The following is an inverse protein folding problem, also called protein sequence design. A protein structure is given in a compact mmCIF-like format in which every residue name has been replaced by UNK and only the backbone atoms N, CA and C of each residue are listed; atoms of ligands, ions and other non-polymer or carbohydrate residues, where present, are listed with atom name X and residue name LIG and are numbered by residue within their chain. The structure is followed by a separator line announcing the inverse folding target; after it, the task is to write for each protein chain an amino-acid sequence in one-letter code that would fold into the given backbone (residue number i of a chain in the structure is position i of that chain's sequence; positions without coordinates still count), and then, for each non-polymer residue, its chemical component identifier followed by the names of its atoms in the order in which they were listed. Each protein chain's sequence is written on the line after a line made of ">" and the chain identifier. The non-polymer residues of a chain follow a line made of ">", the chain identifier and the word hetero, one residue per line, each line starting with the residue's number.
data_IF_479974557167
#
_entry.id   IF_479974557167
#
_cell.length_a   1.000
_cell.length_b   1.000
_cell.length_c   1.000
_cell.angle_alpha   90.00
_cell.angle_beta   90.00
_cell.angle_gamma   90.00
#
_symmetry.space_group_name_H-M   'P 1'
#
loop_
_entity.id
_entity.type
_entity.pdbx_description
1 polymer ?
#
# COMPACT_ATOMS: atom_id res chain seq x y z
N UNK A 1 0.11 -15.83 3.72
CA UNK A 1 -0.15 -15.89 2.04
C UNK A 1 0.70 -16.16 1.27
N UNK A 2 0.53 -17.07 -0.36
CA UNK A 2 1.33 -17.90 -0.61
C UNK A 2 2.15 -16.29 -0.97
N UNK A 3 3.14 -16.01 -0.74
CA UNK A 3 3.95 -15.23 -1.85
C UNK A 3 4.01 -16.02 -3.14
N UNK A 4 3.93 -15.11 -3.86
CA UNK A 4 4.39 -15.65 -5.19
C UNK A 4 3.85 -14.14 -6.40
N UNK A 5 5.06 -14.21 -7.45
CA UNK A 5 4.98 -13.24 -8.40
C UNK A 5 3.92 -13.10 -9.18
N UNK A 6 2.98 -14.36 -9.24
CA UNK A 6 1.48 -14.18 -9.87
C UNK A 6 0.67 -13.33 -8.98
N UNK A 7 0.38 -13.03 -7.73
CA UNK A 7 -0.03 -12.18 -6.93
C UNK A 7 -0.06 -11.14 -7.05
N UNK A 8 1.31 -10.44 -7.48
CA UNK A 8 1.75 -9.12 -7.88
C UNK A 8 1.40 -8.62 -9.08
N UNK A 9 1.24 -10.35 -10.10
CA UNK A 9 0.75 -9.89 -11.41
C UNK A 9 -0.66 -9.68 -11.63
N UNK A 10 -1.45 -10.54 -10.69
CA UNK A 10 -3.19 -10.50 -11.00
C UNK A 10 -3.28 -9.08 -10.39
N UNK A 11 -2.68 -8.41 -9.08
CA UNK A 11 -2.91 -7.01 -8.37
C UNK A 11 -2.97 -5.91 -9.33
N UNK A 12 -1.50 -6.19 -10.64
CA UNK A 12 -1.31 -5.50 -11.38
C UNK A 12 -2.26 -5.02 -12.55
N UNK A 13 -2.93 -6.34 -12.59
CA UNK A 13 -4.18 -6.78 -13.79
C UNK A 13 -5.28 -6.23 -13.41
N UNK A 14 -5.72 -6.03 -12.30
CA UNK A 14 -7.24 -6.13 -11.78
C UNK A 14 -7.30 -4.21 -11.01
N UNK A 15 -5.85 -3.61 -11.15
CA UNK A 15 -5.90 -2.22 -11.43
C UNK A 15 -5.40 -1.46 -12.86
N UNK A 16 -5.47 -2.69 -13.64
CA UNK A 16 -4.67 -1.68 -14.94
C UNK A 16 -5.90 -1.61 -16.63
N UNK A 17 -6.52 -0.36 -16.58
CA UNK A 17 -6.37 1.15 -15.93
C UNK A 17 -7.65 0.81 -15.12
N UNK A 18 -7.36 1.43 -13.80
CA UNK A 18 -8.37 1.81 -12.60
C UNK A 18 -8.18 3.84 -12.65
N UNK A 19 -8.70 4.02 -12.28
CA UNK A 19 -9.24 5.46 -11.94
C UNK A 19 -10.51 5.68 -10.95
N UNK A 20 -10.43 6.36 -9.50
CA UNK A 20 -11.65 6.03 -8.63
C UNK A 20 -13.07 6.71 -9.37
N UNK A 21 -14.10 6.18 -9.02
CA UNK A 21 -15.43 6.57 -9.72
C UNK A 21 -15.63 7.85 -9.61
N UNK A 22 -15.08 8.48 -8.69
CA UNK A 22 -16.21 9.92 -7.98
C UNK A 22 -15.04 10.53 -7.07
N UNK A 23 -15.41 11.41 -6.37
CA UNK A 23 -14.48 12.11 -5.63
C UNK A 23 -15.09 11.85 -3.94
N UNK A 24 -14.04 11.38 -3.27
CA UNK A 24 -14.20 11.34 -1.68
C UNK A 24 -14.56 12.06 -0.87
N UNK A 25 -15.85 12.77 -0.32
CA UNK A 25 -16.23 13.48 0.61
C UNK A 25 -15.47 13.45 1.70
N UNK A 26 -15.51 12.10 2.14
CA UNK A 26 -14.69 11.99 4.05
C UNK A 26 -13.31 12.18 4.32
N UNK A 27 -13.24 12.53 5.27
CA UNK A 27 -11.75 12.79 5.71
C UNK A 27 -10.65 12.04 5.22
N UNK A 28 -9.60 12.49 4.83
CA UNK A 28 -8.59 11.62 3.91
C UNK A 28 -7.51 12.85 5.10
N UNK A 29 -6.61 11.24 5.35
CA UNK A 29 -4.93 11.71 5.65
C UNK A 29 -3.97 10.62 4.64
N UNK A 30 -3.28 11.67 4.37
CA UNK A 30 -2.31 11.23 3.18
C UNK A 30 -0.57 11.57 4.00
N UNK A 31 0.00 10.28 4.13
CA UNK A 31 1.69 10.69 4.47
C UNK A 31 2.18 9.93 3.78
N UNK A 32 3.14 10.68 2.97
CA UNK A 32 4.31 10.89 1.93
C UNK A 32 5.85 10.33 2.67
N UNK A 33 6.29 9.59 2.32
CA UNK A 33 7.79 9.85 2.38
C UNK A 33 8.62 10.47 2.09
N UNK A 34 9.49 11.61 2.61
CA UNK A 34 10.91 12.53 1.94
C UNK A 34 11.57 12.22 0.82
N UNK A 35 11.68 11.06 0.98
CA UNK A 35 12.90 10.74 -0.28
C UNK A 35 12.21 9.91 -1.48
N UNK A 36 10.32 10.21 -1.56
CA UNK A 36 9.69 9.16 -2.61
C UNK A 36 9.70 10.37 -3.71
N UNK A 37 10.60 10.73 -4.57
CA UNK A 37 10.34 11.58 -5.53
C UNK A 37 9.75 10.57 -7.04
N UNK A 38 9.58 9.12 -6.77
CA UNK A 38 8.71 8.44 -8.13
C UNK A 38 6.91 8.70 -7.48
N UNK A 39 6.63 9.09 -6.87
CA UNK A 39 5.52 9.50 -5.69
C UNK A 39 5.12 10.64 -6.04
N UNK A 40 6.11 11.84 -5.73
CA UNK A 40 5.68 13.53 -6.52
C UNK A 40 4.61 14.37 -6.00
N UNK A 41 4.07 13.20 -7.61
CA UNK A 41 2.75 13.65 -8.28
C UNK A 41 1.60 13.32 -6.89
N UNK A 42 1.72 12.45 -6.27
CA UNK A 42 0.83 11.70 -5.55
C UNK A 42 -0.41 12.41 -4.99
N UNK A 43 0.39 13.61 -4.28
CA UNK A 43 -0.42 14.81 -3.27
C UNK A 43 -1.33 15.44 -4.53
N UNK A 44 -1.06 15.77 -5.61
CA UNK A 44 -2.10 16.56 -6.59
C UNK A 44 -2.70 15.89 -7.37
N UNK A 45 -2.11 14.46 -7.71
CA UNK A 45 -3.11 13.17 -8.00
C UNK A 45 -4.61 13.09 -6.82
N UNK A 46 -4.49 12.83 -5.36
CA UNK A 46 -5.46 12.22 -4.51
C UNK A 46 -5.89 13.34 -4.47
N UNK A 47 -5.27 14.90 -4.45
CA UNK A 47 -6.46 15.91 -4.21
C UNK A 47 -7.56 16.13 -5.09
N UNK A 48 -7.30 15.29 -6.18
CA UNK A 48 -9.00 15.56 -7.47
C UNK A 48 -10.02 14.69 -6.70
N UNK A 49 -9.52 13.82 -6.10
CA UNK A 49 -10.45 12.50 -5.50
C UNK A 49 -10.86 12.25 -4.21
N UNK A 50 -9.82 13.39 -3.31
CA UNK A 50 -10.33 13.22 -1.85
C UNK A 50 -10.68 14.37 -1.79
N UNK A 51 -11.74 14.95 -1.18
CA UNK A 51 -12.15 16.56 -1.03
C UNK A 51 -11.51 17.10 0.48
N UNK A 52 -11.35 16.30 1.46
CA UNK A 52 -11.11 16.70 2.77
C UNK A 52 -9.65 15.99 3.25
N UNK A 53 -8.56 16.02 2.35
CA UNK A 53 -7.46 15.39 2.26
C UNK A 53 -6.10 16.33 3.03
N UNK A 54 -6.24 15.73 4.18
CA UNK A 54 -4.96 16.62 4.95
C UNK A 54 -3.36 15.64 4.43
N UNK A 55 -2.50 16.26 4.42
CA UNK A 55 -1.15 15.73 3.82
C UNK A 55 0.22 15.75 4.97
N UNK A 56 0.55 14.88 4.91
CA UNK A 56 1.47 14.96 6.20
C UNK A 56 3.23 14.78 5.68
N UNK A 57 4.68 14.84 5.82
CA UNK A 57 5.53 14.11 5.67
C UNK A 57 5.69 13.31 6.63
N UNK A 58 6.31 12.35 6.62
CA UNK A 58 6.40 11.02 7.71
C UNK A 58 8.02 11.10 7.44
N UNK A 59 8.64 9.80 7.60
CA UNK A 59 10.00 9.55 7.79
C UNK A 59 10.21 8.42 7.58
N UNK A 60 11.50 7.77 6.44
CA UNK A 60 11.81 6.79 5.56
C UNK A 60 11.60 6.96 3.69
N UNK A 61 11.57 6.38 3.42
CA UNK A 61 11.21 6.13 2.11
C UNK A 61 10.18 5.48 2.25
N UNK A 62 9.67 5.32 0.47
CA UNK A 62 8.65 4.32 0.35
C UNK A 62 8.26 3.06 0.81
N UNK A 63 9.64 2.97 0.32
CA UNK A 63 10.25 0.94 0.72
C UNK A 63 10.18 0.45 1.95
N UNK A 64 9.98 1.39 3.20
CA UNK A 64 10.59 0.94 4.67
C UNK A 64 9.93 2.47 5.30
N UNK A 65 8.77 3.09 4.91
CA UNK A 65 8.08 4.05 6.17
C UNK A 65 7.31 3.56 7.15
N UNK A 66 6.83 1.87 6.62
CA UNK A 66 5.60 1.41 7.93
C UNK A 66 7.16 0.78 8.14
N UNK A 67 8.16 0.52 8.43
CA UNK A 67 9.07 -0.11 9.53
C UNK A 67 9.81 -0.14 10.70
N UNK A 68 10.35 -0.35 11.55
CA UNK A 68 11.89 0.03 12.27
C UNK A 68 11.04 1.16 13.14
N UNK A 69 12.05 2.36 13.24
CA UNK A 69 11.71 3.32 13.72
C UNK A 69 10.54 4.24 13.34
N UNK A 70 10.67 4.43 11.77
CA UNK A 70 9.97 5.25 11.03
C UNK A 70 8.66 4.59 11.24
N UNK A 71 7.71 3.24 11.10
CA UNK A 71 6.64 3.40 11.92
C UNK A 71 5.99 3.81 13.10
N UNK A 72 6.87 4.40 14.18
CA UNK A 72 6.57 5.14 14.96
C UNK A 72 6.17 6.72 14.97
N UNK A 73 7.06 7.33 13.38
CA UNK A 73 6.48 8.32 12.98
C UNK A 73 5.15 8.42 12.60
N UNK A 74 5.08 7.69 11.27
CA UNK A 74 3.73 7.04 10.70
C UNK A 74 2.22 7.01 11.65
N UNK A 75 2.60 6.08 12.67
CA UNK A 75 1.29 6.01 13.90
C UNK A 75 1.53 7.07 14.67
N UNK A 76 2.33 8.29 14.75
CA UNK A 76 2.24 9.47 15.44
C UNK A 76 1.28 10.50 14.78
N UNK A 77 1.44 10.15 13.50
CA UNK A 77 0.72 11.06 12.07
C UNK A 77 -0.60 10.60 12.57
N UNK A 78 -0.93 9.56 12.13
CA UNK A 78 -2.15 9.31 11.73
C UNK A 78 -2.96 8.92 13.35
N UNK A 79 -2.22 9.20 15.04
CA UNK A 79 -2.89 9.21 15.93
C UNK A 79 -3.47 10.74 16.07
N UNK A 80 -2.61 12.05 15.59
CA UNK A 80 -2.34 13.04 15.44
C UNK A 80 -3.76 13.47 14.83
N UNK A 81 -4.30 12.80 13.63
CA UNK A 81 -5.57 12.67 12.53
C UNK A 81 -6.02 12.45 13.41
N UNK A 82 -6.63 10.99 13.81
CA UNK A 82 -7.70 10.45 14.49
C UNK A 82 -8.38 11.61 15.60
N UNK A 83 -7.52 12.01 16.81
CA UNK A 83 -7.22 12.76 17.93
C UNK A 83 -8.40 13.88 17.31
N UNK A 84 -8.09 14.53 16.19
CA UNK A 84 -8.46 15.87 15.38
C UNK A 84 -10.37 15.42 14.72
N UNK A 85 -10.06 14.07 14.60
CA UNK A 85 -11.69 13.44 14.09
C UNK A 85 -12.43 13.62 15.27
N UNK A 86 -11.24 12.48 16.57
CA UNK A 86 -12.50 12.20 17.52
C UNK A 86 -12.73 12.71 18.88
N UNK A 87 -13.82 13.38 18.60
CA UNK A 87 -14.63 13.94 19.97
C UNK A 87 -15.71 13.17 20.56
N UNK A 88 -15.62 11.58 20.24
CA UNK A 88 -16.84 11.04 21.05
C UNK A 88 -16.27 9.74 21.03
N UNK A 89 -16.47 8.03 21.79
CA UNK A 89 -16.87 7.05 21.71
C UNK A 89 -16.86 6.03 21.33
N UNK A 90 -15.83 4.49 21.96
CA UNK A 90 -16.49 3.68 22.59
C UNK A 90 -17.32 2.32 21.33
N UNK A 91 -17.15 0.83 21.22
CA UNK A 91 -16.45 -0.18 22.20
C UNK A 91 -16.71 -1.82 21.65
N UNK A 92 -15.95 -2.34 20.67
CA UNK A 92 -15.36 -3.71 20.49
C UNK A 92 -14.46 -4.37 19.08
N UNK A 93 -14.66 -5.53 18.81
CA UNK A 93 -13.10 -5.91 17.98
C UNK A 93 -13.09 -7.30 17.02
N UNK A 94 -12.89 -6.95 15.69
CA UNK A 94 -12.48 -7.89 15.02
C UNK A 94 -11.02 -8.92 15.57
N UNK A 95 -10.16 -10.04 14.60
CA UNK A 95 -9.39 -10.20 14.66
C UNK A 95 -8.21 -8.92 14.70
N UNK A 96 -7.24 -8.87 15.58
CA UNK A 96 -6.29 -8.09 15.83
C UNK A 96 -4.62 -8.21 15.86
N UNK A 97 -4.45 -7.44 14.86
CA UNK A 97 -2.64 -6.77 15.22
C UNK A 97 -3.06 -6.52 17.14
N UNK A 98 -3.74 -5.71 17.26
CA UNK A 98 -3.39 -4.89 18.53
C UNK A 98 -5.02 -4.49 18.88
N UNK A 99 -5.72 -5.51 20.05
CA UNK A 99 -6.90 -5.73 20.72
C UNK A 99 -7.42 -4.37 20.69
N UNK A 100 -6.86 -3.51 20.46
CA UNK A 100 -7.63 -1.97 20.94
C UNK A 100 -7.88 -2.07 22.57
N UNK A 101 -8.08 -0.86 23.15
CA UNK A 101 -9.24 -0.44 24.19
C UNK A 101 -10.68 -0.63 23.29
N UNK A 102 -11.67 -1.52 23.91
CA UNK A 102 -12.90 -1.56 23.22
C UNK A 102 -13.01 -0.06 22.59
N UNK A 103 -13.42 0.46 21.53
CA UNK A 103 -13.73 1.44 20.99
C UNK A 103 -12.90 2.67 20.95
N UNK A 104 -11.69 2.20 20.83
CA UNK A 104 -10.59 2.52 19.78
C UNK A 104 -11.41 2.31 18.21
N UNK A 105 -10.88 3.36 17.65
CA UNK A 105 -10.78 3.37 15.98
C UNK A 105 -10.35 1.91 15.36
N UNK A 106 -11.44 1.71 14.45
CA UNK A 106 -11.04 0.51 14.25
C UNK A 106 -10.37 0.82 12.42
N UNK A 107 -9.66 0.59 12.33
CA UNK A 107 -8.39 0.86 10.89
C UNK A 107 -8.12 -0.64 10.30
N UNK A 108 -8.21 -0.77 9.27
CA UNK A 108 -8.16 -1.78 8.62
C UNK A 108 -7.65 -1.39 7.41
N UNK A 109 -6.08 -2.33 7.43
CA UNK A 109 -4.76 -2.20 6.63
C UNK A 109 -5.19 -3.23 5.45
N UNK A 110 -4.92 -2.41 3.90
CA UNK A 110 -5.15 -2.88 2.71
C UNK A 110 -3.67 -3.49 2.39
N UNK A 111 -3.22 -4.73 2.08
CA UNK A 111 -2.10 -5.24 1.69
C UNK A 111 -1.52 -4.14 0.41
N UNK A 112 -0.02 -4.31 -0.26
CA UNK A 112 0.58 -3.61 -0.72
C UNK A 112 0.45 -4.99 -2.42
N UNK A 113 1.18 -4.83 -3.02
CA UNK A 113 1.49 -5.61 -4.68
C UNK A 113 1.70 -6.73 -4.35
N UNK A 114 2.66 -7.30 -2.91
CA UNK A 114 3.24 -8.42 -2.92
C UNK A 114 1.91 -9.43 -1.53
N UNK A 115 0.89 -8.85 -1.36
CA UNK A 115 -0.52 -9.12 -0.72
C UNK A 115 -0.16 -9.20 0.65
N UNK A 116 1.08 -9.07 0.97
CA UNK A 116 2.31 -8.86 2.60
C UNK A 116 1.09 -8.13 3.29
N UNK A 117 0.98 -8.39 4.71
CA UNK A 117 0.25 -7.53 6.05
C UNK A 117 1.21 -7.16 6.74
N UNK A 118 1.99 -8.73 7.46
CA UNK A 118 2.46 -9.24 7.96
C UNK A 118 3.99 -9.76 8.64
N UNK A 119 4.40 -9.52 7.31
CA UNK A 119 5.80 -10.67 7.78
C UNK A 119 6.86 -8.93 7.89
N UNK A 120 8.61 -9.82 8.78
CA UNK A 120 8.94 -8.73 8.94
C UNK A 120 9.95 -7.92 8.12
N UNK A 121 9.17 -7.23 6.94
CA UNK A 121 9.37 -6.64 5.86
C UNK A 121 8.31 -4.85 5.86
N UNK A 122 7.96 -4.45 5.10
CA UNK A 122 7.04 -2.81 5.30
C UNK A 122 5.88 -3.59 5.32
N UNK A 123 5.68 -4.13 7.10
CA UNK A 123 3.84 -4.59 7.37
C UNK A 123 3.49 -3.29 8.06
N UNK A 124 2.33 -3.55 8.25
CA UNK A 124 1.26 -2.53 9.88
C UNK A 124 1.40 -3.25 10.88
N UNK A 125 2.25 -4.45 10.81
CA UNK A 125 2.39 -5.31 12.58
C UNK A 125 3.42 -4.05 13.52
N UNK A 126 4.38 -3.51 12.48
CA UNK A 126 4.93 -2.19 12.97
C UNK A 126 4.27 -1.26 13.42
N UNK A 127 3.18 -0.61 12.67
CA UNK A 127 2.92 0.56 12.54
C UNK A 127 1.74 0.38 14.04
N UNK A 128 1.21 -0.80 14.08
CA UNK A 128 0.19 -1.70 15.00
C UNK A 128 0.31 -1.35 16.24
N UNK A 129 1.97 -1.70 16.42
CA UNK A 129 2.52 -1.64 18.05
C UNK A 129 2.38 -0.13 18.67
N UNK A 130 2.12 0.90 17.39
CA UNK A 130 2.57 1.82 17.92
C UNK A 130 1.18 2.41 17.92
N UNK A 131 0.16 2.18 17.32
CA UNK A 131 -1.12 3.03 17.56
C UNK A 131 -1.80 2.88 18.33
N UNK A 132 -1.65 3.54 19.98
CA UNK A 132 -1.99 3.36 20.89
C UNK A 132 -3.61 3.48 20.88
N UNK A 133 -4.42 2.92 21.92
CA UNK A 133 -6.01 2.87 21.33
C UNK A 133 -6.61 3.24 20.20
N UNK A 134 -6.05 2.75 19.18
CA UNK A 134 -6.28 1.98 17.85
C UNK A 134 -6.71 0.65 17.93
N UNK A 135 -7.53 -0.05 17.03
CA UNK A 135 -7.84 -1.55 17.13
C UNK A 135 -7.29 -1.63 15.54
N UNK A 136 -6.01 -2.39 14.98
CA UNK A 136 -5.68 -2.30 13.77
C UNK A 136 -6.11 -3.84 13.30
N UNK A 137 -6.64 -4.22 12.03
CA UNK A 137 -6.52 -5.38 11.30
C UNK A 137 -6.08 -5.31 9.98
N UNK A 138 -5.62 -6.76 9.98
CA UNK A 138 -5.49 -6.67 7.93
C UNK A 138 -5.64 -7.20 7.29
N UNK A 139 -6.03 -6.92 6.07
CA UNK A 139 -7.34 -7.22 4.91
C UNK A 139 -5.94 -8.12 4.20
N UNK A 140 -6.27 -9.96 4.28
CA UNK A 140 -5.43 -10.62 3.35
C UNK A 140 -5.71 -11.18 2.38
N UNK A 141 -5.03 -10.88 1.50
CA UNK A 141 -5.03 -11.16 0.31
C UNK A 141 -5.11 -12.84 0.14
N UNK A 142 -6.17 -13.72 0.06
CA UNK A 142 -6.59 -15.02 0.15
C UNK A 142 -7.48 -15.36 -1.17
N UNK A 143 -7.77 -16.73 -1.35
CA UNK A 143 -8.48 -17.39 -2.22
C UNK A 143 -9.79 -16.33 -3.03
N UNK A 144 -10.58 -16.07 -2.10
CA UNK A 144 -12.03 -15.29 -1.91
C UNK A 144 -11.62 -13.94 -3.09
N UNK A 145 -10.24 -13.59 -2.19
CA UNK A 145 -9.90 -12.29 -2.83
C UNK A 145 -9.16 -12.14 -4.31
N UNK A 146 -8.27 -13.32 -4.42
CA UNK A 146 -7.57 -13.52 -5.57
C UNK A 146 -8.80 -13.90 -6.95
N UNK A 147 -10.22 -13.98 -6.43
CA UNK A 147 -11.33 -14.74 -7.59
C UNK A 147 -11.76 -13.62 -7.88
N UNK A 148 -11.83 -12.17 -7.05
CA UNK A 148 -12.13 -11.04 -8.04
C UNK A 148 -11.49 -10.83 -9.46
N UNK A 149 -12.11 -9.74 -9.97
CA UNK A 149 -11.46 -9.43 -11.64
C UNK A 149 -11.37 -8.05 -12.09
N UNK A 150 -11.66 -7.08 -10.86
CA UNK A 150 -11.29 -5.61 -10.68
C UNK A 150 -11.10 -5.16 -9.32
N UNK A 151 -11.08 -3.99 -9.01
CA UNK A 151 -10.42 -3.01 -8.08
C UNK A 151 -12.16 -3.28 -7.33
N UNK A 152 -12.95 -2.71 -8.08
CA UNK A 152 -14.30 -2.53 -7.03
C UNK A 152 -14.88 -3.83 -6.76
N UNK A 153 -14.47 -5.15 -7.45
CA UNK A 153 -15.14 -6.38 -6.66
C UNK A 153 -14.18 -6.56 -5.57
N UNK A 154 -12.87 -6.30 -5.73
CA UNK A 154 -12.17 -6.45 -4.39
C UNK A 154 -12.22 -5.68 -3.17
N UNK A 155 -12.54 -4.42 -3.37
CA UNK A 155 -13.25 -3.39 -2.45
C UNK A 155 -14.39 -3.64 -2.16
N UNK A 156 -15.06 -4.00 -2.58
CA UNK A 156 -16.40 -5.00 -2.49
C UNK A 156 -16.43 -6.24 -1.53
N UNK A 157 -15.73 -6.93 -1.98
CA UNK A 157 -15.32 -8.44 -1.13
C UNK A 157 -14.42 -8.18 0.67
N UNK A 158 -14.00 -6.67 0.91
CA UNK A 158 -12.79 -6.44 1.74
C UNK A 158 -14.10 -5.30 2.39
N UNK A 159 -14.90 -4.85 2.09
CA UNK A 159 -15.77 -3.59 2.51
C UNK A 159 -17.54 -4.89 3.25
N UNK A 160 -17.84 -5.70 3.15
CA UNK A 160 -18.29 -7.00 3.73
C UNK A 160 -17.65 -7.55 4.45
N UNK A 161 -15.91 -7.92 5.01
CA UNK A 161 -15.19 -8.34 5.87
C UNK A 161 -15.50 -7.33 7.02
N UNK A 162 -14.97 -5.87 6.52
CA UNK A 162 -14.70 -4.95 7.36
C UNK A 162 -16.06 -4.66 8.18
N UNK A 163 -17.60 -4.74 7.36
CA UNK A 163 -19.12 -4.40 7.87
C UNK A 163 -18.97 -5.56 8.95
N UNK A 164 -18.85 -7.16 8.38
CA UNK A 164 -19.07 -8.39 8.85
C UNK A 164 -18.47 -8.32 10.43
N UNK A 165 -17.50 -7.61 10.16
CA UNK A 165 -16.63 -7.52 11.37
C UNK A 165 -17.03 -6.47 12.36
N UNK A 166 -17.39 -4.90 11.95
CA UNK A 166 -18.07 -4.22 13.14
C UNK A 166 -19.18 -4.12 13.28
N UNK A 167 -20.32 -5.18 13.25
CA UNK A 167 -21.21 -5.33 13.58
C UNK A 167 -21.09 -6.65 14.62
N UNK A 168 -20.09 -7.28 14.50
CA UNK A 168 -19.86 -8.19 15.71
C UNK A 168 -19.31 -7.64 17.01
N UNK A 169 -19.27 -6.22 16.57
CA UNK A 169 -18.08 -5.65 17.05
C UNK A 169 -18.11 -4.07 17.90
N UNK A 170 -19.61 -4.11 18.01
CA UNK A 170 -20.15 -2.41 18.66
C UNK A 170 -20.46 -1.66 17.45
N UNK A 171 -21.06 -0.99 17.66
CA UNK A 171 -21.53 0.06 16.42
C UNK A 171 -20.55 0.95 15.37
N UNK A 172 -21.12 1.06 14.06
CA UNK A 172 -20.83 1.55 13.08
C UNK A 172 -21.56 3.37 13.22
N UNK A 173 -20.64 4.21 13.34
CA UNK A 173 -21.60 5.66 13.99
C UNK A 173 -20.84 6.72 13.95
N UNK A 174 -21.24 7.88 13.33
CA UNK A 174 -20.29 9.38 13.21
C UNK A 174 -19.26 9.72 14.21
N UNK A 175 -19.43 8.96 15.56
CA UNK A 175 -18.93 9.25 16.30
C UNK A 175 -17.42 8.04 15.99
N UNK A 176 -17.77 6.84 15.63
CA UNK A 176 -16.36 5.82 15.33
C UNK A 176 -16.97 5.47 13.75
N UNK A 177 -16.19 5.74 13.58
CA UNK A 177 -15.94 5.71 11.59
C UNK A 177 -14.93 4.86 11.69
N UNK A 178 -14.99 3.88 10.34
CA UNK A 178 -14.13 3.11 9.98
C UNK A 178 -13.33 3.65 9.20
N UNK A 179 -12.16 3.18 9.85
CA UNK A 179 -10.61 3.83 8.89
C UNK A 179 -10.32 2.52 8.29
N UNK A 180 -9.98 3.00 7.01
CA UNK A 180 -9.82 2.08 5.89
C UNK A 180 -7.98 2.18 5.73
N UNK A 181 -6.85 1.79 5.83
CA UNK A 181 -5.41 2.58 5.32
C UNK A 181 -4.99 1.43 4.38
N UNK A 182 -4.26 2.29 3.06
CA UNK A 182 -4.06 1.40 2.05
C UNK A 182 -2.19 1.82 2.15
N UNK A 183 -1.29 1.22 1.69
CA UNK A 183 -0.10 1.33 1.78
C UNK A 183 0.61 0.99 -0.03
N UNK A 184 1.17 1.50 -0.50
CA UNK A 184 1.20 1.60 -1.90
C UNK A 184 -0.19 1.35 -3.00
N UNK A 185 0.39 0.19 -3.68
CA UNK A 185 -1.30 -0.20 -4.45
C UNK A 185 -2.50 -0.93 -3.37
N UNK A 186 -1.88 -0.80 -2.31
CA UNK A 186 -3.13 -0.89 -1.16
C UNK A 186 -4.32 0.61 -0.93
N UNK A 187 -3.14 1.91 -1.40
CA UNK A 187 -4.15 3.20 -1.57
C UNK A 187 -4.83 3.13 -2.60
N UNK A 188 -4.80 2.54 -3.80
CA UNK A 188 -5.98 2.24 -4.74
C UNK A 188 -7.56 1.13 -3.78
N UNK A 189 -7.08 0.07 -3.59
CA UNK A 189 -7.87 -0.73 -3.28
C UNK A 189 -8.63 0.02 -1.66
N UNK A 190 -7.88 0.63 -0.84
CA UNK A 190 -8.41 1.45 0.05
C UNK A 190 -9.42 2.39 -0.22
N UNK A 191 -9.06 3.43 -1.02
CA UNK A 191 -9.76 4.45 -1.72
C UNK A 191 -10.88 4.05 -2.08
N UNK A 192 -11.34 2.98 -3.18
CA UNK A 192 -12.10 2.32 -3.76
C UNK A 192 -13.12 1.97 -2.80
N UNK A 193 -12.51 1.13 -1.62
CA UNK A 193 -13.37 0.92 -0.41
C UNK A 193 -13.88 2.04 0.51
N UNK A 194 -13.15 2.98 0.55
CA UNK A 194 -14.14 4.10 1.50
C UNK A 194 -15.24 4.76 0.66
N UNK A 195 -15.02 4.94 -1.15
CA UNK A 195 -16.01 5.21 -1.36
C UNK A 195 -17.07 4.46 -1.32
N UNK A 196 -17.15 3.29 -1.67
CA UNK A 196 -18.48 2.29 -1.24
C UNK A 196 -19.06 2.17 -0.12
N UNK A 197 -17.82 2.57 1.08
CA UNK A 197 -18.91 2.96 2.31
C UNK A 197 -19.42 4.38 2.41
N UNK A 198 -18.60 5.29 2.03
CA UNK A 198 -19.21 6.49 1.98
C UNK A 198 -20.79 6.94 1.01
N UNK A 199 -20.88 5.78 -0.15
CA UNK A 199 -21.98 5.35 -0.93
C UNK A 199 -22.97 4.87 -0.05
N UNK A 200 -22.26 3.47 0.87
CA UNK A 200 -23.47 3.41 2.11
C UNK A 200 -24.31 3.89 2.86
N UNK A 201 -23.56 5.20 3.14
CA UNK A 201 -23.60 6.03 4.20
C UNK A 201 -23.11 5.58 5.14
N UNK A 202 -22.04 4.98 5.55
CA UNK A 202 -21.51 4.50 6.75
C UNK A 202 -20.18 5.38 6.55
N UNK A 203 -20.18 6.12 7.57
CA UNK A 203 -18.89 7.10 8.08
C UNK A 203 -17.59 6.50 8.57
N UNK A 204 -16.85 7.12 7.47
CA UNK A 204 -15.64 6.23 6.85
C UNK A 204 -14.62 7.39 6.85
N UNK A 205 -13.06 6.94 7.27
CA UNK A 205 -11.73 7.84 7.08
C UNK A 205 -11.04 6.96 6.04
N UNK A 206 -9.95 7.95 5.40
CA UNK A 206 -9.19 7.24 4.70
C UNK A 206 -7.80 7.06 5.22
N UNK A 207 -6.42 6.34 5.19
CA UNK A 207 -5.41 6.76 4.93
C UNK A 207 -4.38 6.32 4.69
N UNK A 208 -4.03 6.93 3.52
CA UNK A 208 -2.87 6.80 2.11
C UNK A 208 -1.48 6.89 2.09
N UNK A 209 -0.68 5.82 2.99
CA UNK A 209 0.77 5.75 2.87
C UNK A 209 1.29 5.91 1.10
N UNK A 210 1.81 7.27 1.21
CA UNK A 210 2.64 6.83 -0.20
C UNK A 210 2.67 6.49 -1.26
N UNK A 211 1.53 6.67 -1.97
CA UNK A 211 0.91 6.10 -3.21
C UNK A 211 -0.11 7.33 -3.38
N UNK A 212 -0.22 7.52 -5.08
CA UNK A 212 -1.82 7.40 -5.74
C UNK A 212 -2.81 6.84 -5.79
N UNK A 213 -3.78 7.37 -6.32
CA UNK A 213 -5.18 6.82 -6.03
C UNK A 213 -5.68 6.29 -7.54
N UNK A 214 -4.51 6.04 -8.38
CA UNK A 214 -4.79 6.41 -9.69
C UNK A 214 -3.92 5.29 -10.24
N UNK A 215 -4.21 4.02 -11.03
CA UNK A 215 -3.23 2.84 -11.59
C UNK A 215 -3.77 2.72 -12.92
N UNK A 216 -2.44 2.28 -14.05
CA UNK A 216 -1.27 2.38 -13.41
C UNK A 216 -0.87 3.91 -13.45
N UNK A 217 0.27 4.41 -12.53
CA UNK A 217 0.21 5.69 -12.60
C UNK A 217 0.77 6.33 -13.78
N UNK A 218 0.99 7.79 -14.14
CA UNK A 218 1.57 8.77 -14.79
C UNK A 218 3.36 7.47 -15.87
N UNK A 219 3.02 7.55 -17.11
CA UNK A 219 3.98 6.54 -17.74
C UNK A 219 5.68 7.46 -17.40
N UNK A 220 6.35 6.92 -16.42
CA UNK A 220 7.87 7.02 -15.67
C UNK A 220 8.52 5.89 -15.98
N UNK A 221 9.58 5.77 -16.07
CA UNK A 221 10.76 4.83 -16.07
C UNK A 221 11.10 4.94 -14.50
N UNK A 222 11.06 5.95 -13.67
CA UNK A 222 11.41 6.27 -12.19
C UNK A 222 10.57 5.76 -11.61
N UNK A 223 9.52 4.81 -11.72
CA UNK A 223 8.80 4.45 -10.69
C UNK A 223 7.93 2.81 -11.12
N UNK A 224 7.64 2.40 -10.06
CA UNK A 224 6.96 0.70 -10.11
C UNK A 224 5.74 0.97 -10.89
N UNK A 225 5.62 -0.03 -11.94
CA UNK A 225 3.75 0.41 -12.24
C UNK A 225 3.98 1.68 -14.10
N UNK A 226 4.92 3.14 -13.47
CA UNK A 226 5.19 3.59 -14.45
C UNK A 226 5.97 3.41 -16.04
N UNK A 227 5.99 2.00 -16.18
CA UNK A 227 6.65 1.51 -17.14
C UNK A 227 5.59 0.39 -17.45
N UNK A 228 5.83 -0.14 -18.55
CA UNK A 228 4.95 -1.77 -19.44
C UNK A 228 4.92 -2.54 -18.21
N UNK A 229 5.14 -2.78 -17.19
CA UNK A 229 5.55 -4.08 -16.11
C UNK A 229 6.38 -5.18 -16.88
N UNK A 230 7.63 -5.71 -16.05
CA UNK A 230 8.07 -6.63 -17.03
C UNK A 230 7.54 -7.64 -16.38
N UNK A 231 6.97 -8.11 -15.10
CA UNK A 231 6.90 -9.27 -14.68
C UNK A 231 8.24 -10.08 -14.47
N UNK A 232 7.89 -11.59 -14.05
CA UNK A 232 8.52 -12.41 -13.63
C UNK A 232 10.07 -12.10 -12.55
N UNK A 233 10.98 -12.43 -12.96
CA UNK A 233 12.32 -12.63 -12.18
C UNK A 233 12.95 -11.06 -12.16
N UNK A 234 12.47 -11.05 -13.75
CA UNK A 234 13.28 -9.49 -13.95
C UNK A 234 12.82 -8.21 -13.20
N UNK A 235 11.40 -8.10 -13.03
CA UNK A 235 10.62 -7.30 -12.07
C UNK A 235 11.09 -7.12 -11.04
N UNK A 236 11.10 -8.53 -9.90
CA UNK A 236 11.71 -8.85 -8.72
C UNK A 236 13.51 -8.09 -8.63
N UNK A 237 14.11 -8.47 -9.55
CA UNK A 237 15.36 -7.98 -9.25
C UNK A 237 15.39 -6.68 -8.87
N UNK A 238 14.38 -5.94 -10.14
CA UNK A 238 14.32 -4.57 -10.35
C UNK A 238 14.20 -3.89 -8.83
N UNK A 239 12.63 -4.51 -8.66
CA UNK A 239 12.13 -4.26 -6.77
C UNK A 239 12.85 -3.97 -5.91
N UNK A 240 13.68 -5.60 -5.67
CA UNK A 240 15.08 -5.18 -4.59
C UNK A 240 15.90 -4.64 -4.62
N UNK A 241 16.26 -3.79 -6.20
CA UNK A 241 17.60 -3.02 -5.94
C UNK A 241 16.93 -1.76 -5.77
N UNK A 242 15.85 -1.39 -5.81
CA UNK A 242 15.07 0.12 -5.36
C UNK A 242 14.77 -0.34 -3.82
N UNK A 243 14.39 -1.49 -3.26
CA UNK A 243 14.37 -1.41 -1.86
C UNK A 243 15.87 -1.34 -1.23
N UNK A 244 17.00 -1.68 -1.67
CA UNK A 244 18.53 -0.94 -1.22
C UNK A 244 18.72 0.17 -1.85
N UNK A 245 18.21 1.32 -2.18
CA UNK A 245 18.25 2.27 -2.25
C UNK A 245 18.83 2.62 -4.08
N UNK A 246 19.22 1.66 -4.94
CA UNK A 246 19.73 1.56 -6.22
C UNK A 246 19.00 2.10 -7.44
N UNK A 247 17.77 3.15 -7.26
CA UNK A 247 16.76 3.95 -7.74
C UNK A 247 17.49 3.93 -9.29
N UNK A 248 18.46 4.29 -9.50
CA UNK A 248 19.05 5.03 -10.46
C UNK A 248 19.75 3.84 -11.53
N UNK A 249 20.11 2.59 -10.68
CA UNK A 249 19.89 1.64 -11.69
C UNK A 249 18.94 1.00 -12.14
N UNK A 250 18.03 1.11 -10.84
CA UNK A 250 16.44 -0.10 -11.55
C UNK A 250 15.66 1.01 -12.25
N UNK A 251 16.07 2.07 -12.53
CA UNK A 251 15.08 2.93 -13.60
C UNK A 251 16.38 2.85 -14.63
N UNK A 252 17.15 2.92 -15.29
CA UNK A 252 17.89 2.48 -16.28
C UNK A 252 17.34 1.16 -16.80
N UNK A 253 17.90 0.10 -16.27
CA UNK A 253 17.55 -1.08 -16.64
C UNK A 253 15.98 -1.23 -17.23
N UNK A 254 14.85 -0.96 -16.46
CA UNK A 254 13.74 -0.98 -16.94
C UNK A 254 13.26 -0.44 -18.04
N UNK A 255 14.33 0.83 -18.66
CA UNK A 255 14.12 1.45 -19.62
C UNK A 255 14.57 0.67 -20.75
N UNK A 256 15.78 -0.22 -20.46
CA UNK A 256 16.49 -1.20 -21.67
C UNK A 256 15.90 -2.14 -21.33
N UNK A 257 15.20 -2.96 -20.57
CA UNK A 257 14.47 -4.34 -20.84
C UNK A 257 13.20 -3.60 -21.23
N UNK A 258 12.88 -2.94 -21.49
CA UNK A 258 11.34 -2.09 -22.19
C UNK A 258 11.74 -2.82 -23.42
N UNK A 259 12.50 -1.91 -24.02
CA UNK A 259 12.85 -1.26 -25.25
C UNK A 259 13.67 -2.75 -25.92
N UNK A 260 14.17 -3.56 -25.18
CA UNK A 260 14.75 -5.25 -25.47
C UNK A 260 13.09 -5.64 -25.55
N UNK A 261 12.27 -5.86 -24.49
CA UNK A 261 11.03 -7.02 -25.00
C UNK A 261 10.15 -5.96 -26.04
N UNK A 262 10.26 -4.17 -26.79
CA UNK A 262 9.12 -4.14 -27.74
C UNK A 262 9.97 -4.77 -29.28
N UNK A 263 11.19 -4.87 -28.80
CA UNK A 263 11.83 -5.41 -29.95
C UNK A 263 12.08 -6.98 -30.07
N UNK A 264 10.94 -7.61 -29.30
CA UNK A 264 11.03 -9.23 -29.55
C UNK A 264 11.89 -9.89 -29.00
N UNK A 265 12.99 -9.47 -27.96
CA UNK A 265 14.16 -10.00 -27.69
C UNK A 265 13.75 -10.48 -26.18
N UNK A 266 14.07 -11.70 -26.00
CA UNK A 266 14.11 -12.04 -24.96
C UNK A 266 14.88 -11.73 -23.72
N UNK A 267 14.49 -11.44 -22.64
CA UNK A 267 15.12 -11.03 -21.27
C UNK A 267 16.10 -11.61 -20.78
N UNK A 268 17.71 -11.46 -20.82
CA UNK A 268 18.34 -12.14 -20.30
C UNK A 268 18.11 -11.72 -18.70
N UNK A 269 17.72 -12.78 -17.83
CA UNK A 269 17.54 -12.66 -16.39
C UNK A 269 18.85 -12.64 -15.88
N UNK A 270 19.76 -13.78 -16.36
CA UNK A 270 20.90 -14.03 -15.52
C UNK A 270 21.73 -12.73 -15.81
N UNK A 271 22.05 -12.32 -16.92
CA UNK A 271 22.94 -11.10 -17.04
C UNK A 271 22.43 -9.99 -16.37
N UNK A 272 21.00 -9.63 -15.55
CA UNK A 272 20.68 -8.86 -15.08
C UNK A 272 20.79 -9.05 -14.16
N UNK A 273 20.64 -10.19 -13.10
CA UNK A 273 20.59 -10.80 -11.81
C UNK A 273 22.38 -10.23 -11.39
N UNK A 274 23.24 -10.53 -12.68
CA UNK A 274 24.56 -10.26 -12.30
C UNK A 274 25.36 -8.54 -12.57
N UNK A 275 24.32 -7.90 -13.18
CA UNK A 275 24.67 -6.74 -12.89
C UNK A 275 23.92 -5.64 -11.64
N UNK A 276 22.67 -6.11 -11.09
CA UNK A 276 21.98 -6.31 -10.39
C UNK A 276 22.93 -6.24 -8.59
N UNK A 277 23.62 -7.52 -8.95
CA UNK A 277 24.39 -7.68 -7.47
C UNK A 277 25.68 -7.33 -7.41
N UNK A 278 26.11 -6.65 -8.72
CA UNK A 278 27.86 -6.10 -8.99
C UNK A 278 27.01 -4.47 -8.53
N UNK A 279 25.59 -3.87 -8.88
CA UNK A 279 25.46 -2.61 -8.05
C UNK A 279 25.00 -2.61 -6.79
N UNK A 280 24.64 -3.40 -6.23
CA UNK A 280 24.32 -4.11 -4.89
C UNK A 280 25.58 -3.94 -3.66
N UNK A 281 26.97 -4.76 -4.36
CA UNK A 281 27.74 -4.89 -3.58
C UNK A 281 28.80 -3.96 -3.33
N UNK A 282 28.04 -2.71 -3.76
CA UNK A 282 29.32 -1.46 -3.48
C UNK A 282 28.68 -0.74 -1.99
N UNK A 283 27.46 -1.19 -1.39
CA UNK A 283 27.53 -0.94 -0.30
C UNK A 283 27.45 -1.90 0.85
N UNK A 284 28.29 -3.02 0.37
CA UNK A 284 29.25 -3.82 1.87
C UNK A 284 28.41 -4.82 2.17
N UNK A 285 27.09 -5.16 1.15
CA UNK A 285 26.44 -6.32 1.77
C UNK A 285 27.34 -7.30 1.43
N UNK A 286 27.29 -8.97 2.34
CA UNK A 286 27.40 -9.75 2.10
C UNK A 286 27.53 -10.85 0.82
N UNK A 287 27.92 -11.49 0.04
CA UNK A 287 27.61 -12.13 -1.16
C UNK A 287 26.69 -13.55 -0.72
N UNK A 288 26.60 -14.49 0.27
CA UNK A 288 25.57 -14.78 1.14
C UNK A 288 24.76 -14.24 1.03
N UNK A 289 23.93 -13.36 1.13
CA UNK A 289 22.45 -12.90 1.28
C UNK A 289 21.93 -12.72 -0.13
N UNK A 290 22.68 -12.82 -1.39
CA UNK A 290 21.64 -13.46 -2.44
C UNK A 290 22.02 -15.29 -3.14
N UNK A 291 22.87 -15.73 -2.21
CA UNK A 291 22.67 -17.11 -2.88
C UNK A 291 21.80 -17.85 -3.01
N UNK A 292 20.70 -17.43 -2.35
CA UNK A 292 19.38 -18.31 -1.76
C UNK A 292 18.24 -17.54 -2.47
N UNK A 293 18.43 -16.82 -3.08
CA UNK A 293 17.35 -16.11 -4.26
C UNK A 293 17.56 -16.44 -5.57
#
# INVERSE_FOLDING_TARGET
>A
VKRSGKNIERLHYLGNPWEPPGVLAAPALMVLAPDSQEFAGAKDVNARYCKQMEVAIGLGSHYNMLQGEQAVVQAGIVQQFWRRMSKTSGRSKTVVLRSGDAGAARIYAVHGLDGDVMSDGSSYATLAKHLDHCRVCALVYEEEAYACDSVPALASCYNRRVLDDARKNGDVSDANPIIVAGYSYGCVVAHQMACQLEEAGISVCLILFDLEVTWPPPVTNSRVGGYSFLGGEAEAILLISRAFGKFEFAMKEAVELNLARQASQSIDVDALRQRAFTALNQKGLPAELFAHI
#
